data_IF_343164933054
#
_entry.id   IF_343164933054
#
_cell.length_a   1.000
_cell.length_b   1.000
_cell.length_c   1.000
_cell.angle_alpha   90.00
_cell.angle_beta   90.00
_cell.angle_gamma   90.00
#
_symmetry.space_group_name_H-M   'P 1'
#
loop_
_entity.id
_entity.type
_entity.pdbx_description
1 polymer ?
#
# COMPACT_ATOMS: atom_id res chain seq x y z
N UNK A 1 -5.53 10.38 -1.66
CA UNK A 1 -6.04 9.26 -1.01
C UNK A 1 -6.47 9.37 -0.09
N UNK A 2 -8.38 8.63 0.30
CA UNK A 2 -8.24 8.51 1.94
C UNK A 2 -7.95 7.93 2.29
N UNK A 3 -7.92 7.62 3.58
CA UNK A 3 -7.47 6.15 4.79
C UNK A 3 -8.56 5.29 4.77
N UNK A 4 -8.11 4.20 4.78
CA UNK A 4 -9.05 3.22 4.54
C UNK A 4 -9.97 2.98 6.17
N UNK A 5 -10.93 2.44 5.84
CA UNK A 5 -11.96 2.53 7.03
C UNK A 5 -11.62 1.66 8.03
N UNK A 6 -10.92 0.22 7.75
CA UNK A 6 -9.87 -0.90 8.98
C UNK A 6 -8.92 -0.21 8.88
N UNK A 7 -8.85 0.01 10.10
CA UNK A 7 -7.04 -0.05 10.52
C UNK A 7 -6.83 -0.72 11.93
N UNK A 8 -5.10 -0.73 11.49
CA UNK A 8 -4.87 -2.09 12.35
C UNK A 8 -3.03 -0.63 13.13
N UNK A 9 -3.44 -0.46 14.21
CA UNK A 9 -2.26 0.06 14.59
C UNK A 9 -1.69 -0.76 15.01
N UNK A 10 0.05 -0.48 14.35
CA UNK A 10 1.09 -1.35 14.55
C UNK A 10 2.46 -0.72 15.23
N UNK A 11 2.05 0.35 15.92
CA UNK A 11 3.29 0.70 16.91
C UNK A 11 3.45 1.99 15.92
N UNK A 12 4.16 2.58 15.73
CA UNK A 12 4.66 3.55 14.54
C UNK A 12 4.04 3.85 13.48
N UNK A 13 3.55 2.95 13.11
CA UNK A 13 2.58 2.63 12.26
C UNK A 13 1.37 2.47 11.99
N UNK A 14 0.34 2.94 11.35
CA UNK A 14 -1.02 2.01 11.19
C UNK A 14 -0.85 2.04 10.14
N UNK A 15 -1.60 0.50 9.44
CA UNK A 15 -1.87 -0.32 8.33
C UNK A 15 -3.27 0.23 8.36
N UNK A 16 -3.95 1.09 7.15
CA UNK A 16 -5.12 1.08 7.09
C UNK A 16 -5.63 0.81 5.99
N UNK A 17 -6.77 -0.21 5.83
CA UNK A 17 -7.38 -1.13 4.69
C UNK A 17 -8.93 -0.72 4.16
N UNK A 18 -8.78 -0.97 2.66
CA UNK A 18 -10.24 -0.29 2.13
C UNK A 18 -10.13 -1.58 0.95
N UNK A 19 -11.72 -2.31 0.56
CA UNK A 19 -11.61 -2.95 -0.42
C UNK A 19 -12.47 -2.00 -1.92
N UNK A 20 -11.69 -1.94 -3.15
CA UNK A 20 -12.16 -1.10 -3.65
C UNK A 20 -12.66 -2.03 -5.13
N UNK A 21 -14.18 -2.19 -4.97
CA UNK A 21 -14.82 -2.84 -6.01
C UNK A 21 -15.53 -2.33 -7.52
N UNK A 22 -15.06 -0.69 -7.89
CA UNK A 22 -15.49 -0.35 -8.63
C UNK A 22 -14.44 0.56 -9.46
N UNK A 23 -13.06 0.18 -9.64
CA UNK A 23 -12.05 0.42 -10.40
C UNK A 23 -12.30 0.55 -11.77
N UNK A 24 -13.29 0.86 -12.58
CA UNK A 24 -13.37 0.61 -13.80
C UNK A 24 -13.68 -1.25 -14.40
N UNK A 25 -12.53 -1.77 -14.75
CA UNK A 25 -12.76 -3.65 -14.94
C UNK A 25 -11.53 -3.91 -13.84
N UNK A 26 -11.25 -3.53 -12.61
CA UNK A 26 -10.02 -4.04 -11.99
C UNK A 26 -11.02 -4.08 -10.60
N UNK A 27 -10.47 -4.60 -9.79
CA UNK A 27 -10.75 -4.81 -8.05
C UNK A 27 -9.56 -4.86 -7.47
N UNK A 28 -10.12 -4.40 -6.21
CA UNK A 28 -9.01 -5.64 -5.12
C UNK A 28 -9.17 -4.46 -3.50
N UNK A 29 -7.84 -5.03 -2.88
CA UNK A 29 -7.47 -4.46 -1.63
C UNK A 29 -6.04 -3.48 -1.98
N UNK A 30 -7.04 -2.55 -1.21
CA UNK A 30 -6.01 -1.49 -0.89
C UNK A 30 -5.20 -1.61 0.09
N UNK A 31 -4.13 -1.73 0.76
CA UNK A 31 -3.76 -1.33 1.87
C UNK A 31 -2.73 -0.41 1.90
N UNK A 32 -2.80 0.54 3.51
CA UNK A 32 -1.87 1.93 3.26
C UNK A 32 -1.55 1.36 4.09
N UNK A 33 0.22 2.00 4.61
CA UNK A 33 0.78 2.34 5.76
C UNK A 33 0.95 3.96 5.71
N UNK A 34 0.60 4.53 7.21
CA UNK A 34 0.58 6.01 7.65
C UNK A 34 1.90 5.57 8.86
N UNK A 35 1.94 6.93 8.84
CA UNK A 35 2.90 7.32 9.95
C UNK A 35 2.32 9.15 10.21
N UNK A 36 2.85 9.19 11.55
CA UNK A 36 2.57 10.79 11.96
C UNK A 36 4.21 10.92 11.64
N UNK A 37 4.08 12.28 10.00
CA UNK A 37 4.61 13.15 10.07
C UNK A 37 4.83 14.41 9.95
N UNK A 38 5.74 15.22 10.71
CA UNK A 38 5.60 16.75 11.10
C UNK A 38 3.88 17.06 11.95
N UNK A 39 3.28 16.40 12.44
CA UNK A 39 2.26 16.57 13.20
C UNK A 39 0.83 16.03 12.36
N UNK A 40 1.00 15.15 11.06
CA UNK A 40 0.32 14.85 10.07
C UNK A 40 0.36 13.23 9.56
N UNK A 41 -1.16 13.04 9.73
CA UNK A 41 -1.36 11.44 9.21
C UNK A 41 -1.10 11.34 7.78
N UNK A 42 0.26 10.66 7.50
CA UNK A 42 0.91 10.80 6.33
C UNK A 42 0.71 9.37 5.92
N UNK A 43 0.29 8.80 4.59
CA UNK A 43 0.04 7.98 3.90
C UNK A 43 1.27 7.99 3.11
N UNK A 44 2.54 6.85 3.83
CA UNK A 44 4.34 6.81 3.11
C UNK A 44 4.18 5.41 2.39
N UNK A 45 3.28 4.50 2.51
CA UNK A 45 3.49 3.41 0.92
C UNK A 45 1.87 2.59 1.10
N UNK A 46 1.62 2.83 -0.35
CA UNK A 46 0.17 2.07 -0.81
C UNK A 46 0.50 1.01 -1.37
N UNK A 47 0.19 -0.07 -1.41
CA UNK A 47 -0.38 -1.20 -2.18
C UNK A 47 -1.88 -1.50 -2.59
N UNK A 48 -1.69 -1.03 -3.85
CA UNK A 48 -2.76 -1.59 -4.38
C UNK A 48 -2.92 -2.79 -4.94
N UNK A 49 -3.69 -3.76 -4.58
CA UNK A 49 -3.30 -5.24 -4.12
C UNK A 49 -4.44 -5.66 -5.54
N UNK A 50 -4.77 -5.37 -6.83
CA UNK A 50 -5.36 -5.29 -7.59
C UNK A 50 -5.79 -6.40 -8.43
N UNK A 51 -6.54 -7.10 -9.20
CA UNK A 51 -6.72 -8.32 -9.65
C UNK A 51 -6.07 -7.89 -11.15
N UNK A 52 -6.29 -6.92 -11.60
CA UNK A 52 -5.68 -7.00 -12.95
C UNK A 52 -4.60 -5.99 -13.30
N UNK A 53 -4.45 -4.24 -12.68
CA UNK A 53 -3.46 -3.97 -12.47
C UNK A 53 -2.56 -3.31 -11.08
N UNK A 54 -2.11 -4.46 -10.51
CA UNK A 54 -1.13 -4.75 -8.99
C UNK A 54 -0.12 -3.69 -8.97
N UNK A 55 0.30 -2.82 -8.30
CA UNK A 55 0.89 -1.79 -8.12
C UNK A 55 0.95 -1.45 -6.79
N UNK A 56 1.80 -0.84 -6.48
CA UNK A 56 2.21 0.04 -5.19
C UNK A 56 2.76 1.50 -5.83
N UNK A 57 2.87 2.60 -4.72
CA UNK A 57 3.34 3.93 -4.53
C UNK A 57 4.19 4.24 -3.51
N UNK A 58 4.88 4.95 -3.86
CA UNK A 58 5.76 5.57 -2.67
C UNK A 58 5.37 6.67 -2.00
N UNK A 59 4.96 7.21 -0.92
CA UNK A 59 4.59 8.37 -0.18
C UNK A 59 5.96 8.91 0.46
N UNK A 60 6.03 10.02 0.83
CA UNK A 60 4.62 10.78 1.60
C UNK A 60 4.23 11.84 0.22
N UNK A 61 5.11 12.22 -0.88
CA UNK A 61 4.77 12.95 -1.38
C UNK A 61 3.42 12.41 -2.98
N UNK A 62 3.03 11.31 -2.59
CA UNK A 62 1.88 10.56 -3.17
C UNK A 62 2.04 11.44 -5.15
N UNK A 63 3.13 11.21 -5.05
CA UNK A 63 3.64 11.80 -6.92
C UNK A 63 2.52 10.88 -7.60
N UNK A 64 1.95 9.53 -7.40
CA UNK A 64 0.70 8.88 -7.81
C UNK A 64 1.54 7.84 -9.09
N UNK A 65 3.10 8.03 -8.97
CA UNK A 65 4.35 7.20 -9.30
C UNK A 65 3.78 5.58 -9.39
N UNK A 66 3.20 4.89 -9.83
CA UNK A 66 2.59 3.49 -10.25
C UNK A 66 3.74 2.44 -10.15
N UNK A 67 4.35 1.81 -9.42
CA UNK A 67 5.53 0.16 -9.44
C UNK A 67 4.48 -0.72 -9.29
N UNK A 68 4.05 -1.04 -10.79
CA UNK A 68 3.39 -2.31 -11.19
C UNK A 68 4.33 -3.25 -11.12
N UNK A 69 3.35 -4.43 -10.36
CA UNK A 69 3.80 -5.40 -10.09
C UNK A 69 3.86 -6.61 -11.06
N UNK A 70 4.99 -7.35 -11.54
CA UNK A 70 4.81 -8.42 -12.54
C UNK A 70 4.07 -9.69 -11.94
N UNK A 71 2.69 -9.77 -12.06
CA UNK A 71 1.83 -10.86 -11.89
C UNK A 71 2.61 -12.41 -11.91
N UNK A 72 3.09 -12.18 -12.81
CA UNK A 72 4.09 -13.83 -13.22
C UNK A 72 4.84 -14.31 -12.57
N UNK A 73 5.54 -13.08 -11.78
CA UNK A 73 7.12 -13.11 -10.53
C UNK A 73 6.65 -13.10 -9.09
N UNK A 74 5.81 -12.30 -9.03
CA UNK A 74 4.92 -11.67 -7.78
C UNK A 74 3.71 -12.59 -7.51
N UNK A 75 3.49 -13.60 -8.65
CA UNK A 75 2.27 -14.03 -7.86
C UNK A 75 0.54 -13.99 -7.40
N UNK A 76 0.03 -14.02 -6.18
CA UNK A 76 -0.78 -13.07 -5.56
C UNK A 76 -0.44 -12.08 -4.75
N UNK A 77 -1.09 -10.73 -5.19
CA UNK A 77 -0.38 -9.37 -4.93
C UNK A 77 -0.56 -8.88 -3.41
N UNK A 78 -1.24 -9.48 -2.40
CA UNK A 78 -1.77 -9.57 -1.26
C UNK A 78 -0.88 -10.14 -0.64
N UNK A 79 -0.24 -11.79 -0.92
CA UNK A 79 1.00 -12.36 -0.38
C UNK A 79 2.12 -11.89 -0.85
N UNK A 80 2.13 -10.90 -1.92
CA UNK A 80 3.78 -10.21 -2.21
C UNK A 80 3.69 -9.18 -0.85
N UNK A 81 2.67 -8.69 -0.78
CA UNK A 81 2.58 -7.11 0.24
C UNK A 81 2.91 -7.38 1.52
N UNK A 82 1.94 -8.42 2.06
CA UNK A 82 2.26 -9.05 3.09
C UNK A 82 3.67 -9.59 3.39
N UNK A 83 4.58 -10.47 2.52
CA UNK A 83 5.90 -10.10 2.45
C UNK A 83 6.84 -9.34 2.79
N UNK A 84 6.49 -8.44 1.88
CA UNK A 84 7.67 -6.83 2.07
C UNK A 84 6.97 -6.37 3.24
N UNK A 85 5.63 -6.07 3.75
CA UNK A 85 5.60 -5.65 5.00
C UNK A 85 6.61 -6.16 6.08
N UNK A 86 6.60 -7.78 6.23
CA UNK A 86 7.45 -8.28 7.22
C UNK A 86 8.52 -8.36 6.85
N UNK A 87 9.28 -8.24 5.62
CA UNK A 87 10.42 -8.19 5.39
C UNK A 87 11.32 -6.96 5.30
N UNK A 88 10.51 -6.30 4.76
CA UNK A 88 11.40 -5.09 3.98
C UNK A 88 10.73 -3.80 4.03
N UNK A 89 9.72 -3.74 4.89
CA UNK A 89 9.06 -2.51 5.63
C UNK A 89 9.70 -1.45 5.48
N UNK A 90 10.83 -1.56 6.26
CA UNK A 90 12.10 -0.42 7.13
C UNK A 90 12.70 0.00 5.63
N UNK A 91 13.36 -0.87 4.84
CA UNK A 91 14.09 -0.83 3.63
C UNK A 91 13.13 -0.09 2.66
N UNK A 92 11.82 -0.04 2.67
CA UNK A 92 10.99 0.51 1.71
C UNK A 92 10.93 1.96 2.22
N UNK A 93 10.49 2.23 3.34
CA UNK A 93 10.42 3.52 3.99
C UNK A 93 11.28 4.60 4.08
N UNK A 94 12.35 3.74 3.61
CA UNK A 94 13.75 4.44 4.14
C UNK A 94 14.27 4.94 2.23
N UNK A 95 13.53 4.43 1.26
CA UNK A 95 13.49 4.42 -0.17
C UNK A 95 12.50 6.14 0.03
N UNK A 96 11.57 6.05 0.69
CA UNK A 96 10.69 7.33 0.14
C UNK A 96 11.24 8.73 0.81
#
# INVERSE_FOLDING_TARGET
MEKGGTVINAGPIDIAMSYRAEIMDDQGLCLQVYSEIDGHDTEILRFDCFDQAPHYHYGPENHNIRLHLDKTTAGNPLGWTIGNLRNNLTAMVRRS
#
